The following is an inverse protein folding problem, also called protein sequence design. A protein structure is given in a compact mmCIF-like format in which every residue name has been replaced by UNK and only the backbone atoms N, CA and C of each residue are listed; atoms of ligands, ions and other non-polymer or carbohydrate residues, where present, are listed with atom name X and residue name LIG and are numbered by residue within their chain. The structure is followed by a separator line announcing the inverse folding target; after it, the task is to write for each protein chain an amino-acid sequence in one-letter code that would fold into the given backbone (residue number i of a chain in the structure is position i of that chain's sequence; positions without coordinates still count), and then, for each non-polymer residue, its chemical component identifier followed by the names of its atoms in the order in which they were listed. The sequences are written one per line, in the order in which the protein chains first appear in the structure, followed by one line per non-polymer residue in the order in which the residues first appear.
data_IF_321405015396
#
_entry.id   IF_321405015396
#
_cell.length_a   1.000
_cell.length_b   1.000
_cell.length_c   1.000
_cell.angle_alpha   90.00
_cell.angle_beta   90.00
_cell.angle_gamma   90.00
#
_symmetry.space_group_name_H-M   'P 1'
#
loop_
_entity.id
_entity.type
_entity.pdbx_description
1 polymer ?
#
# COMPACT_ATOMS: atom_id res chain seq x y z
N UNK A 1 7.08 9.39 14.77
CA UNK A 1 5.12 9.56 14.97
C UNK A 1 4.66 9.47 13.62
N UNK A 2 4.64 9.70 13.00
CA UNK A 2 4.04 9.95 11.01
C UNK A 2 3.94 8.27 10.87
N UNK A 3 5.15 7.71 11.10
CA UNK A 3 4.78 6.11 10.35
C UNK A 3 3.57 5.46 11.34
N UNK A 4 3.65 5.25 12.49
CA UNK A 4 2.45 4.83 13.37
C UNK A 4 1.02 5.00 12.87
N UNK A 5 1.11 6.40 12.75
CA UNK A 5 -0.42 6.86 12.01
C UNK A 5 -0.66 6.57 10.85
N UNK A 6 -0.27 6.33 9.68
CA UNK A 6 0.33 5.98 8.56
C UNK A 6 -0.11 4.25 8.67
N UNK A 7 0.75 3.27 9.80
CA UNK A 7 0.18 2.41 9.70
C UNK A 7 -1.14 1.86 9.85
N UNK A 8 -1.57 2.71 11.47
CA UNK A 8 -3.18 2.89 11.33
C UNK A 8 -4.18 2.69 10.83
N UNK A 9 -3.74 3.66 9.90
CA UNK A 9 -4.70 3.81 8.88
C UNK A 9 -4.87 3.16 7.49
N UNK A 10 -3.48 2.73 7.31
CA UNK A 10 -3.46 1.16 6.33
C UNK A 10 -3.85 0.07 6.59
N UNK A 11 -3.98 0.38 8.44
CA UNK A 11 -4.26 -0.99 9.01
C UNK A 11 -5.99 -0.82 9.03
N UNK A 12 -6.63 0.31 8.88
CA UNK A 12 -7.91 0.58 8.68
C UNK A 12 -8.66 0.86 7.53
N UNK A 13 -7.98 0.94 6.61
CA UNK A 13 -8.55 1.22 5.30
C UNK A 13 -8.73 2.37 4.74
N UNK A 14 -8.12 3.15 5.51
CA UNK A 14 -8.82 4.78 5.71
C UNK A 14 -8.04 5.63 4.91
N UNK A 15 -8.53 5.85 3.66
CA UNK A 15 -7.84 6.16 2.35
C UNK A 15 -7.59 8.15 2.69
N UNK A 16 -8.84 8.44 3.81
CA UNK A 16 -8.76 10.35 3.61
C UNK A 16 -7.75 10.41 4.50
N UNK A 17 -7.40 9.87 5.82
CA UNK A 17 -5.93 9.68 6.67
C UNK A 17 -4.61 9.57 5.47
N UNK A 18 -4.67 8.72 4.84
CA UNK A 18 -3.45 8.04 4.33
C UNK A 18 -3.15 9.65 3.06
N UNK A 19 -4.47 9.93 2.45
CA UNK A 19 -3.89 11.12 1.98
C UNK A 19 -3.76 12.67 2.32
N UNK A 20 -4.29 12.70 3.81
CA UNK A 20 -3.44 13.66 4.63
C UNK A 20 -2.35 13.65 5.12
N UNK A 21 -2.09 12.32 4.88
CA UNK A 21 -0.60 11.69 5.88
C UNK A 21 0.24 11.95 4.80
N UNK A 22 0.40 11.72 3.29
CA UNK A 22 1.08 11.29 2.16
C UNK A 22 0.97 13.30 2.10
N UNK A 23 0.19 13.77 2.09
CA UNK A 23 0.15 15.61 1.96
C UNK A 23 1.61 16.09 2.53
N UNK A 24 1.59 15.66 4.32
CA UNK A 24 2.73 16.02 5.03
C UNK A 24 4.14 15.79 4.67
N UNK A 25 4.97 16.49 5.01
CA UNK A 25 6.21 17.05 4.11
C UNK A 25 7.18 16.05 5.19
N UNK A 26 7.71 14.96 4.77
CA UNK A 26 8.16 14.20 6.10
C UNK A 26 7.71 13.26 6.67
N UNK A 27 6.83 12.54 6.24
CA UNK A 27 6.65 10.87 6.58
C UNK A 27 7.58 10.39 5.67
N UNK A 28 8.00 9.39 6.58
CA UNK A 28 9.16 8.20 6.23
C UNK A 28 7.91 6.88 5.93
N UNK A 29 7.64 6.95 4.91
CA UNK A 29 6.76 5.95 4.65
C UNK A 29 7.33 3.89 4.18
N UNK A 30 8.76 4.48 4.30
CA UNK A 30 9.47 3.34 4.17
C UNK A 30 9.40 2.53 5.69
N UNK A 31 9.13 3.39 6.65
CA UNK A 31 9.52 2.94 8.13
C UNK A 31 8.40 1.24 8.12
N UNK A 32 9.12 0.49 8.95
CA UNK A 32 8.83 -0.79 8.95
C UNK A 32 8.35 -1.13 10.92
N UNK A 33 7.60 -1.60 11.00
CA UNK A 33 7.22 -2.52 11.98
C UNK A 33 8.21 -3.84 12.45
N UNK A 34 8.45 -3.90 13.84
CA UNK A 34 9.45 -5.27 14.02
C UNK A 34 9.19 -6.53 13.69
N UNK A 35 8.21 -6.33 12.85
CA UNK A 35 8.09 -8.04 11.78
C UNK A 35 8.66 -7.67 10.24
N UNK A 36 9.26 -6.45 10.01
CA UNK A 36 9.58 -5.50 9.01
C UNK A 36 8.57 -5.52 7.93
N UNK A 37 7.36 -5.17 8.56
CA UNK A 37 6.24 -4.88 7.33
C UNK A 37 6.12 -3.55 7.30
N UNK A 38 5.80 -2.87 6.31
CA UNK A 38 5.25 -1.57 6.01
C UNK A 38 3.61 -1.49 5.85
N UNK A 39 3.86 -0.15 5.97
CA UNK A 39 1.81 0.52 5.90
C UNK A 39 1.25 -0.01 4.68
N UNK A 40 1.80 -0.34 3.51
CA UNK A 40 1.43 -1.61 2.18
C UNK A 40 1.07 -2.80 2.44
N UNK A 41 2.08 -3.18 3.05
CA UNK A 41 1.90 -4.77 4.01
C UNK A 41 0.74 -4.63 4.91
N UNK A 42 0.13 -4.04 5.42
CA UNK A 42 -0.84 -4.03 6.16
C UNK A 42 -1.96 -4.10 5.53
N UNK A 43 -2.08 -2.67 4.21
CA UNK A 43 -3.69 -2.82 3.69
C UNK A 43 -3.27 -3.76 2.92
N UNK A 44 -2.04 -4.24 2.23
CA UNK A 44 -2.64 -5.51 1.19
C UNK A 44 -3.12 -7.02 2.47
N UNK A 45 -2.85 -6.77 3.30
CA UNK A 45 -3.33 -8.18 4.48
C UNK A 45 -4.75 -7.85 4.62
N UNK A 46 -5.08 -6.45 5.00
CA UNK A 46 -6.25 -6.20 5.29
C UNK A 46 -7.35 -6.54 4.13
N UNK A 47 -6.57 -5.93 3.01
CA UNK A 47 -7.43 -6.68 1.29
C UNK A 47 -7.98 -4.83 1.30
N UNK A 48 -7.52 -4.03 1.72
CA UNK A 48 -7.55 -2.33 1.73
C UNK A 48 -6.81 -1.73 0.08
N UNK A 49 -7.27 -2.74 -0.65
CA UNK A 49 -7.16 -2.34 -2.04
C UNK A 49 -6.59 -0.76 -2.57
N UNK A 50 -7.85 -0.17 -2.36
CA UNK A 50 -7.74 1.81 -2.65
C UNK A 50 -6.45 2.19 -2.24
N UNK A 51 -6.38 1.95 -0.66
CA UNK A 51 -4.94 2.05 0.24
C UNK A 51 -3.85 2.02 -0.74
N UNK A 52 -4.02 0.63 -1.04
CA UNK A 52 -2.78 -0.13 -1.50
C UNK A 52 -2.49 0.59 -2.77
N UNK A 53 -3.75 1.22 -3.49
CA UNK A 53 -3.26 1.51 -4.76
C UNK A 53 -2.82 2.89 -4.38
N UNK A 54 -3.08 3.82 -3.30
CA UNK A 54 -2.48 5.08 -3.31
C UNK A 54 -1.02 4.81 -2.64
N UNK A 55 -0.91 4.00 -1.58
CA UNK A 55 0.61 3.79 -1.08
C UNK A 55 1.10 3.66 -2.78
N UNK A 56 1.08 2.30 -2.99
CA UNK A 56 1.76 1.97 -4.20
C UNK A 56 1.65 3.23 -5.44
N UNK A 57 0.89 4.22 -5.11
CA UNK A 57 1.35 5.33 -6.67
C UNK A 57 2.46 6.46 -5.55
N UNK A 58 2.18 5.95 -4.10
CA UNK A 58 3.72 7.02 -3.61
C UNK A 58 4.93 6.47 -3.63
N UNK A 59 5.99 6.65 -4.50
CA UNK A 59 7.40 5.84 -4.47
C UNK A 59 8.15 6.20 -2.98
N UNK A 60 7.60 6.92 -2.36
CA UNK A 60 7.91 7.53 -0.55
C UNK A 60 7.54 6.17 0.36
N UNK A 61 6.83 5.55 0.11
CA UNK A 61 6.08 4.58 0.95
C UNK A 61 6.42 3.18 0.64
N UNK A 62 7.72 2.74 -0.30
CA UNK A 62 7.69 1.42 -0.62
C UNK A 62 9.53 1.39 -0.75
N UNK A 63 10.08 0.10 -0.18
CA UNK A 63 11.36 -0.32 -0.77
C UNK A 63 10.69 -1.40 -1.96
N UNK A 64 11.98 -1.96 -2.82
CA UNK A 64 11.63 -3.04 -3.14
C UNK A 64 11.53 -4.43 -2.66
N UNK A 65 11.61 -4.59 -1.41
CA UNK A 65 11.21 -5.89 -0.48
C UNK A 65 9.87 -5.51 -0.12
N UNK A 66 9.15 -4.76 -0.55
CA UNK A 66 7.85 -4.28 0.57
C UNK A 66 7.03 -4.98 -0.30
N UNK A 67 6.62 -4.34 -1.86
CA UNK A 67 5.61 -4.67 -2.70
C UNK A 67 5.76 -6.32 -2.88
N UNK A 68 7.36 -6.90 -3.07
CA UNK A 68 7.28 -9.12 -3.17
C UNK A 68 6.46 -9.35 -1.39
N UNK A 69 6.38 -8.96 -0.96
CA UNK A 69 5.67 -8.68 0.65
C UNK A 69 4.58 -8.61 0.64
N UNK A 70 4.01 -7.68 0.04
CA UNK A 70 2.79 -7.20 0.25
C UNK A 70 2.11 -8.25 -1.24
N UNK A 71 2.64 -8.53 -2.21
CA UNK A 71 2.05 -9.79 -2.95
C UNK A 71 1.46 -11.03 -2.35
N UNK A 72 2.64 -11.28 -1.35
CA UNK A 72 2.40 -12.59 -0.73
C UNK A 72 1.85 -12.53 0.68
N UNK A 73 1.55 -11.48 1.15
CA UNK A 73 0.77 -11.38 2.32
C UNK A 73 -0.86 -10.85 1.82
N UNK A 74 -1.15 -10.42 0.28
CA UNK A 74 -2.44 -10.14 -0.11
C UNK A 74 -3.48 -10.65 0.17
N UNK A 75 -4.51 -10.30 0.91
CA UNK A 75 -5.50 -11.02 0.94
C UNK A 75 -6.30 -11.42 0.45
N UNK A 76 -6.47 -10.65 -0.90
CA UNK A 76 -7.07 -10.55 -2.31
C UNK A 76 -5.93 -10.49 -3.99
N UNK A 77 -6.49 -11.63 -4.59
CA UNK A 77 -6.15 -11.67 -5.48
C UNK A 77 -5.34 -10.32 -6.25
N UNK A 78 -6.75 -9.45 -6.12
CA UNK A 78 -6.82 -8.52 -6.83
C UNK A 78 -5.61 -7.69 -6.42
N UNK A 79 -5.67 -7.60 -5.02
CA UNK A 79 -3.99 -6.48 -5.19
C UNK A 79 -3.13 -7.02 -4.99
N UNK A 80 -2.55 -7.86 -5.43
CA UNK A 80 -1.30 -9.06 -6.03
C UNK A 80 -1.37 -8.86 -7.77
N UNK A 81 -2.38 -8.92 -8.42
CA UNK A 81 -2.87 -8.42 -9.33
C UNK A 81 -2.30 -7.19 -10.09
N UNK A 82 -2.96 -5.83 -9.04
CA UNK A 82 -2.49 -4.54 -9.17
C UNK A 82 -0.74 -4.29 -9.26
N UNK A 83 -0.32 -4.92 -7.82
CA UNK A 83 1.21 -4.74 -7.55
C UNK A 83 2.01 -5.52 -8.84
N UNK A 84 1.52 -6.34 -9.16
CA UNK A 84 2.16 -6.85 -10.49
C UNK A 84 2.35 -6.03 -11.66
N UNK A 85 0.89 -5.20 -12.14
CA UNK A 85 1.09 -4.18 -13.03
C UNK A 85 0.37 -5.02 -14.06
N UNK A 86 -1.05 -6.37 -13.31
CA UNK A 86 -1.99 -6.78 -14.29
C UNK A 86 -3.14 -6.10 -14.38
N UNK A 87 -3.56 -4.86 -13.63
CA UNK A 87 -4.49 -3.94 -13.34
C UNK A 87 -4.45 -2.65 -13.59
N UNK A 88 -5.25 -2.02 -14.24
CA UNK A 88 -4.91 -0.73 -14.18
C UNK A 88 -5.73 0.30 -12.63
N UNK A 89 -5.46 1.79 -12.69
CA UNK A 89 -5.70 2.15 -11.74
C UNK A 89 -7.28 2.09 -11.36
N UNK A 90 -7.64 1.70 -12.45
CA UNK A 90 -9.52 1.20 -12.23
C UNK A 90 -9.83 0.11 -11.07
N UNK A 91 -9.08 -0.90 -11.25
CA UNK A 91 -8.76 -2.32 -11.09
C UNK A 91 -9.71 -2.85 -12.14
N UNK A 92 -9.31 -2.91 -13.59
CA UNK A 92 -9.64 -3.55 -14.83
C UNK A 92 -8.30 -4.09 -15.26
N UNK A 93 -7.94 -4.95 -16.00
CA UNK A 93 -7.26 -5.97 -16.54
C UNK A 93 -6.78 -5.06 -17.92
N UNK A 94 -5.14 -4.84 -17.61
CA UNK A 94 -4.86 -3.98 -19.14
C UNK A 94 -4.87 -4.99 -20.00
N UNK A 95 -6.36 -3.89 -20.79
CA UNK A 95 -6.32 -4.98 -22.12
C UNK A 95 -5.61 -4.37 -22.96
N UNK A 96 -4.48 -5.54 -23.60
CA UNK A 96 -3.54 -5.29 -24.49
C UNK A 96 -4.12 -5.16 -25.69
N UNK A 97 -4.01 -4.26 -26.93
CA UNK A 97 -4.46 -4.29 -28.21
C UNK A 97 -4.33 -5.61 -28.89
#
# INVERSE_FOLDING_TARGET
MGDTALFLAAYDGNLAIINLLLEENGLDGTATDKFGDTALCKAARNGHEQVVKRLYRDTRAKCASDVKRAIEAASNCRIALYLEGHLDEEGNFRTWP
#
